data_IF_947348069190
#
_entry.id   IF_947348069190
#
_cell.length_a   1.000
_cell.length_b   1.000
_cell.length_c   1.000
_cell.angle_alpha   90.00
_cell.angle_beta   90.00
_cell.angle_gamma   90.00
#
_symmetry.space_group_name_H-M   'P 1'
#
loop_
_entity.id
_entity.type
_entity.pdbx_description
1 polymer ?
#
# COMPACT_ATOMS: atom_id res chain seq x y z
N UNK A 1 -40.48 68.15 -27.76
CA UNK A 1 -40.74 67.02 -26.85
C UNK A 1 -40.17 65.78 -27.27
N UNK A 2 -39.08 65.85 -26.92
CA UNK A 2 -37.92 64.86 -27.39
C UNK A 2 -38.04 63.22 -26.83
N UNK A 3 -39.48 62.69 -26.75
CA UNK A 3 -39.60 61.46 -25.93
C UNK A 3 -40.23 60.40 -26.81
N UNK A 4 -39.61 60.41 -28.48
CA UNK A 4 -40.25 59.42 -29.35
C UNK A 4 -38.82 58.00 -29.34
N UNK A 5 -38.03 58.48 -29.71
CA UNK A 5 -36.43 58.05 -30.18
C UNK A 5 -35.86 57.30 -28.59
N UNK A 6 -36.47 57.25 -27.63
CA UNK A 6 -35.86 56.08 -26.76
C UNK A 6 -36.74 54.77 -26.43
N UNK A 7 -38.51 55.21 -27.14
CA UNK A 7 -39.39 53.92 -26.70
C UNK A 7 -38.79 52.86 -28.04
N UNK A 8 -38.31 53.11 -28.89
CA UNK A 8 -38.10 52.13 -30.32
C UNK A 8 -37.16 51.46 -29.80
N UNK A 9 -36.15 52.16 -29.37
CA UNK A 9 -34.98 51.31 -28.64
C UNK A 9 -35.31 49.98 -27.64
N UNK A 10 -35.99 50.37 -26.51
CA UNK A 10 -36.74 49.58 -25.58
C UNK A 10 -37.51 48.45 -26.12
N UNK A 11 -38.00 48.35 -27.37
CA UNK A 11 -38.94 47.60 -28.13
C UNK A 11 -38.17 46.32 -28.75
N UNK A 12 -36.58 46.82 -29.14
CA UNK A 12 -35.88 46.09 -29.72
C UNK A 12 -34.79 44.87 -28.69
N UNK A 13 -34.87 45.18 -27.75
CA UNK A 13 -34.70 44.63 -26.32
C UNK A 13 -35.55 43.38 -25.99
N UNK A 14 -36.51 43.68 -26.25
CA UNK A 14 -38.07 42.39 -25.81
C UNK A 14 -38.02 41.02 -26.78
N UNK A 15 -37.32 41.28 -27.80
CA UNK A 15 -37.39 39.75 -29.04
C UNK A 15 -36.59 39.11 -28.96
N UNK A 16 -35.16 39.48 -28.44
CA UNK A 16 -34.31 38.88 -28.24
C UNK A 16 -34.21 37.93 -26.95
N UNK A 17 -34.56 36.61 -26.96
CA UNK A 17 -34.59 35.15 -26.13
C UNK A 17 -33.50 34.14 -26.53
N UNK A 18 -32.17 34.46 -25.89
CA UNK A 18 -31.50 33.81 -26.36
C UNK A 18 -31.93 32.41 -26.08
N UNK A 19 -32.86 30.89 -26.51
CA UNK A 19 -32.73 30.51 -26.03
C UNK A 19 -30.86 29.31 -26.19
N UNK A 20 -31.08 29.30 -24.72
CA UNK A 20 -30.00 28.67 -23.87
C UNK A 20 -30.50 26.93 -24.01
N UNK A 21 -30.31 26.33 -25.34
CA UNK A 21 -29.93 25.34 -24.73
C UNK A 21 -28.97 24.66 -23.93
N UNK A 22 -29.71 24.24 -22.90
CA UNK A 22 -28.73 23.45 -21.88
C UNK A 22 -28.63 22.03 -22.46
N UNK A 23 -27.20 21.91 -23.03
CA UNK A 23 -26.89 20.88 -22.94
C UNK A 23 -26.78 20.18 -21.77
N UNK A 24 -27.82 19.37 -21.19
CA UNK A 24 -27.19 18.87 -20.46
C UNK A 24 -25.79 18.00 -20.45
N UNK A 25 -24.96 18.38 -19.74
CA UNK A 25 -23.09 17.41 -20.14
C UNK A 25 -23.94 16.93 -18.65
N UNK A 26 -24.20 15.67 -18.81
CA UNK A 26 -23.74 14.25 -18.19
C UNK A 26 -23.40 14.90 -16.58
N UNK A 27 -24.37 14.61 -15.80
CA UNK A 27 -24.21 14.78 -14.64
C UNK A 27 -24.24 13.06 -14.30
N UNK A 28 -22.76 12.30 -14.93
CA UNK A 28 -22.38 10.80 -14.68
C UNK A 28 -21.62 11.11 -13.29
N UNK A 29 -22.98 10.97 -12.13
CA UNK A 29 -21.80 10.58 -11.11
C UNK A 29 -21.14 9.71 -11.27
N UNK A 30 -19.99 9.66 -10.80
CA UNK A 30 -19.06 8.35 -11.07
C UNK A 30 -19.66 7.29 -9.95
N UNK A 31 -19.93 6.73 -10.39
CA UNK A 31 -20.77 5.23 -9.47
C UNK A 31 -19.40 5.01 -8.66
N UNK A 32 -18.93 4.76 -7.53
CA UNK A 32 -18.15 4.44 -6.47
C UNK A 32 -18.94 3.16 -5.88
N UNK A 33 -19.26 2.30 -7.11
CA UNK A 33 -19.26 0.80 -6.98
C UNK A 33 -18.12 -0.38 -6.58
N UNK A 34 -17.39 -1.15 -6.14
CA UNK A 34 -16.39 -1.53 -6.05
C UNK A 34 -16.39 -2.94 -7.27
N UNK A 35 -17.43 -2.94 -8.32
CA UNK A 35 -17.58 -3.74 -9.00
C UNK A 35 -17.48 -3.83 -10.05
N UNK A 36 -16.49 -3.90 -11.17
CA UNK A 36 -16.10 -3.73 -12.29
C UNK A 36 -17.07 -4.17 -13.30
N UNK A 37 -17.72 -3.27 -13.98
CA UNK A 37 -18.51 -4.19 -15.59
C UNK A 37 -17.78 -5.13 -15.94
N UNK A 38 -17.96 -7.11 -16.14
CA UNK A 38 -17.11 -8.09 -16.24
C UNK A 38 -17.16 -7.74 -17.50
N UNK A 39 -16.16 -7.19 -18.10
CA UNK A 39 -15.29 -7.81 -19.42
C UNK A 39 -14.82 -8.62 -19.43
N UNK A 40 -15.40 -10.05 -19.91
CA UNK A 40 -14.94 -11.23 -20.41
C UNK A 40 -13.89 -11.54 -21.03
N UNK A 41 -13.19 -10.40 -21.40
CA UNK A 41 -12.08 -10.53 -22.60
C UNK A 41 -10.65 -10.22 -21.81
N UNK A 42 -10.40 -9.64 -20.51
CA UNK A 42 -8.82 -9.83 -19.72
C UNK A 42 -9.29 -10.84 -18.82
N UNK A 43 -9.24 -12.18 -19.55
CA UNK A 43 -8.66 -13.16 -18.90
C UNK A 43 -6.93 -13.15 -19.45
N UNK A 44 -6.58 -11.81 -17.80
CA UNK A 44 -5.19 -12.07 -17.82
C UNK A 44 -4.78 -13.67 -16.84
N UNK A 45 -3.74 -14.20 -17.89
CA UNK A 45 -2.96 -15.37 -17.40
C UNK A 45 -2.71 -15.05 -16.26
N UNK A 46 -3.46 -15.87 -15.06
CA UNK A 46 -2.26 -15.72 -13.45
C UNK A 46 -0.73 -15.76 -14.03
N UNK A 47 -0.53 -14.24 -13.84
CA UNK A 47 1.11 -14.42 -13.40
C UNK A 47 1.59 -15.60 -12.36
N UNK A 48 1.85 -16.62 -12.84
CA UNK A 48 2.05 -17.75 -11.82
C UNK A 48 3.32 -17.11 -11.44
N UNK A 49 3.79 -16.69 -10.00
CA UNK A 49 4.97 -15.70 -9.56
C UNK A 49 5.70 -17.26 -9.46
N UNK A 50 6.42 -17.51 -9.79
CA UNK A 50 7.90 -18.79 -10.08
C UNK A 50 8.32 -18.48 -8.23
N UNK A 51 8.25 -19.32 -7.76
CA UNK A 51 8.55 -19.56 -6.08
C UNK A 51 10.28 -19.58 -5.98
N UNK A 52 10.28 -19.71 -7.45
CA UNK A 52 12.16 -19.16 -7.39
C UNK A 52 12.75 -17.93 -7.19
N UNK A 53 12.18 -17.11 -7.43
CA UNK A 53 12.52 -15.73 -7.47
C UNK A 53 12.16 -14.54 -5.83
N UNK A 54 11.62 -15.54 -4.81
CA UNK A 54 10.97 -15.10 -3.42
C UNK A 54 12.36 -15.08 -2.74
N UNK A 55 13.39 -14.26 -2.25
CA UNK A 55 14.23 -14.49 -1.61
C UNK A 55 14.08 -14.30 0.23
N UNK A 56 14.08 -15.14 1.09
CA UNK A 56 13.37 -15.18 2.40
C UNK A 56 14.78 -14.80 3.39
N UNK A 57 14.47 -13.55 3.72
CA UNK A 57 15.46 -13.17 4.62
C UNK A 57 14.96 -12.73 6.49
N UNK A 58 16.20 -11.98 7.28
CA UNK A 58 15.62 -11.96 8.64
C UNK A 58 16.04 -10.96 8.89
N UNK A 59 15.42 -9.77 9.71
CA UNK A 59 16.47 -8.85 10.24
C UNK A 59 16.24 -8.51 11.85
N UNK A 60 17.86 -8.63 12.45
CA UNK A 60 17.43 -8.07 14.15
C UNK A 60 16.84 -7.03 14.01
N UNK A 61 15.55 -7.31 15.48
CA UNK A 61 14.22 -6.49 15.31
C UNK A 61 14.86 -6.12 16.45
N UNK A 62 14.33 -4.69 16.69
CA UNK A 62 14.38 -4.46 18.35
C UNK A 62 13.02 -5.15 19.17
N UNK A 63 13.42 -5.67 20.20
CA UNK A 63 11.92 -6.04 21.33
C UNK A 63 10.73 -5.08 21.29
N UNK A 64 11.14 -3.79 21.84
CA UNK A 64 10.31 -2.78 22.21
C UNK A 64 11.13 -1.37 21.62
N UNK A 65 10.51 -0.79 20.41
CA UNK A 65 10.98 0.41 20.44
C UNK A 65 10.46 1.71 20.99
N UNK A 66 9.51 1.23 22.44
CA UNK A 66 9.17 2.59 22.94
C UNK A 66 9.39 2.83 24.49
N UNK A 67 10.23 1.64 24.49
CA UNK A 67 10.86 1.96 25.73
C UNK A 67 12.51 1.98 26.03
N UNK A 68 13.06 2.38 27.03
CA UNK A 68 14.21 2.64 26.57
C UNK A 68 15.30 1.89 27.83
N UNK A 69 14.48 0.81 28.68
CA UNK A 69 15.39 -0.32 29.61
C UNK A 69 16.24 -0.97 29.02
N UNK A 70 17.27 -2.24 29.79
CA UNK A 70 17.84 -2.50 28.92
C UNK A 70 17.68 -3.82 28.40
N UNK A 71 16.14 -4.19 28.42
CA UNK A 71 15.43 -5.32 28.14
C UNK A 71 14.81 -4.65 26.46
N UNK A 72 14.51 -3.95 26.73
CA UNK A 72 13.82 -3.23 25.06
C UNK A 72 14.70 -3.18 24.02
N UNK A 73 16.04 -3.32 24.50
CA UNK A 73 16.98 -3.49 23.21
C UNK A 73 17.30 -4.75 22.78
N UNK A 74 16.70 -6.11 23.57
CA UNK A 74 16.73 -7.29 23.37
C UNK A 74 16.23 -7.47 21.70
N UNK A 75 16.89 -8.91 20.96
CA UNK A 75 16.33 -8.79 19.20
C UNK A 75 15.93 -9.93 19.33
N UNK A 76 14.95 -9.98 18.10
CA UNK A 76 14.53 -11.38 17.73
C UNK A 76 14.63 -10.99 16.10
N UNK A 77 15.09 -12.08 15.58
CA UNK A 77 14.56 -12.51 14.52
C UNK A 77 13.27 -11.91 13.62
N UNK A 78 13.07 -11.13 12.96
CA UNK A 78 12.01 -10.65 11.99
C UNK A 78 12.10 -11.33 10.45
N UNK A 79 11.04 -11.61 10.03
CA UNK A 79 11.18 -12.34 8.38
C UNK A 79 10.72 -11.44 7.39
N UNK A 80 11.22 -11.29 6.46
CA UNK A 80 10.78 -10.75 5.19
C UNK A 80 10.94 -11.21 3.81
N UNK A 81 10.35 -11.12 3.07
CA UNK A 81 10.39 -11.27 2.02
C UNK A 81 10.82 -10.51 0.37
N UNK A 82 11.52 -10.65 -0.23
CA UNK A 82 11.83 -10.16 -1.30
C UNK A 82 11.44 -10.45 -3.00
N UNK A 83 11.19 -9.90 -3.71
CA UNK A 83 10.94 -10.14 -5.04
C UNK A 83 11.65 -9.24 -5.97
N UNK A 84 13.09 -9.39 -6.40
CA UNK A 84 13.77 -8.29 -7.50
C UNK A 84 12.91 -8.73 -8.63
N UNK A 85 12.28 -9.73 -9.41
CA UNK A 85 12.42 -9.83 -10.80
C UNK A 85 12.60 -8.71 -11.51
N UNK A 86 11.32 -7.74 -11.29
CA UNK A 86 11.21 -6.28 -12.22
C UNK A 86 11.65 -5.07 -11.46
N UNK A 87 12.52 -5.01 -10.33
CA UNK A 87 13.12 -3.64 -9.67
C UNK A 87 13.95 -2.95 -11.05
N UNK A 88 13.94 -2.20 -10.98
CA UNK A 88 14.80 -0.69 -11.63
C UNK A 88 15.65 -0.25 -11.12
N UNK A 89 16.03 -1.13 -9.80
CA UNK A 89 16.82 -0.60 -9.44
C UNK A 89 17.61 0.75 -8.61
N UNK A 90 18.43 1.00 -7.67
CA UNK A 90 18.29 2.21 -6.65
C UNK A 90 18.54 3.38 -7.38
N UNK A 91 19.62 3.40 -8.80
CA UNK A 91 20.00 4.62 -8.99
C UNK A 91 18.50 4.79 -10.27
N UNK A 92 17.57 4.34 -10.62
CA UNK A 92 16.43 4.70 -11.13
C UNK A 92 15.28 5.43 -10.66
N UNK A 93 16.00 5.38 -8.78
CA UNK A 93 15.00 5.53 -8.03
C UNK A 93 13.52 4.82 -8.22
N UNK A 94 13.41 3.33 -8.58
CA UNK A 94 12.55 2.56 -8.50
C UNK A 94 11.94 2.32 -7.67
N UNK A 95 10.65 2.00 -7.53
CA UNK A 95 9.80 1.97 -6.17
C UNK A 95 9.75 0.80 -5.51
N UNK A 96 9.16 1.06 -4.17
CA UNK A 96 9.34 -0.16 -3.43
C UNK A 96 8.13 -0.12 -3.14
N UNK A 97 7.40 -1.57 -3.84
CA UNK A 97 5.89 -1.90 -2.72
C UNK A 97 6.39 -3.23 -2.04
N UNK A 98 6.11 -2.36 -0.70
CA UNK A 98 5.79 -2.90 0.63
C UNK A 98 4.58 -3.51 1.26
N UNK A 99 4.38 -4.98 1.18
CA UNK A 99 2.93 -5.44 1.79
C UNK A 99 3.42 -5.43 3.36
N UNK A 100 2.64 -5.29 4.16
CA UNK A 100 2.76 -5.10 5.26
C UNK A 100 1.88 -6.52 6.12
N UNK A 101 2.75 -7.49 6.64
CA UNK A 101 1.69 -8.56 7.14
C UNK A 101 1.02 -8.51 8.07
N UNK A 102 -0.11 -9.12 7.57
CA UNK A 102 -1.46 -9.18 8.60
C UNK A 102 -1.62 -9.91 9.67
N UNK A 103 -2.38 -11.08 10.27
CA UNK A 103 -2.64 -11.78 10.92
C UNK A 103 -2.11 -12.98 10.77
N UNK A 104 -1.00 -13.34 9.94
CA UNK A 104 -1.13 -14.56 9.89
C UNK A 104 0.52 -14.81 8.77
N UNK A 105 1.38 -16.42 8.80
CA UNK A 105 2.49 -16.13 8.09
C UNK A 105 2.66 -15.85 7.20
N UNK A 106 3.61 -14.94 6.58
CA UNK A 106 3.75 -14.17 5.47
C UNK A 106 3.91 -15.46 4.13
N UNK A 107 3.99 -16.59 4.13
CA UNK A 107 4.33 -17.44 3.10
C UNK A 107 3.65 -17.42 1.94
N UNK A 108 2.20 -17.57 2.04
CA UNK A 108 1.31 -17.34 0.86
C UNK A 108 1.12 -15.89 0.31
N UNK A 109 1.12 -14.84 0.97
CA UNK A 109 0.26 -13.72 0.59
C UNK A 109 1.50 -13.47 -0.71
N UNK A 110 3.31 -13.41 -1.36
CA UNK A 110 2.88 -13.11 -2.60
C UNK A 110 2.45 -13.95 -3.80
N UNK A 111 1.41 -15.06 -3.32
CA UNK A 111 0.99 -15.61 -4.55
C UNK A 111 -0.70 -15.57 -4.41
N UNK A 112 -0.80 -14.71 -3.07
CA UNK A 112 -2.46 -14.38 -2.85
C UNK A 112 -2.81 -12.67 -3.31
N UNK A 113 -1.88 -11.70 -3.19
CA UNK A 113 -2.51 -10.27 -3.31
C UNK A 113 -1.26 -9.99 -4.90
N UNK A 114 -2.50 -10.35 -5.27
CA UNK A 114 -1.91 -10.16 -7.32
C UNK A 114 -1.75 -8.79 -7.51
N UNK A 115 -1.61 -7.16 -6.52
CA UNK A 115 -1.71 -5.85 -6.66
C UNK A 115 -0.44 -5.70 -7.23
N UNK A 116 0.64 -6.19 -5.84
CA UNK A 116 2.24 -5.87 -5.83
C UNK A 116 2.89 -7.22 -6.38
N UNK A 117 1.94 -8.04 -7.70
CA UNK A 117 2.86 -8.68 -8.62
C UNK A 117 2.52 -7.98 -9.78
N UNK A 118 1.11 -7.68 -9.95
CA UNK A 118 0.60 -7.51 -11.32
C UNK A 118 0.99 -6.41 -11.74
N UNK A 119 1.43 -5.13 -10.90
CA UNK A 119 2.18 -4.09 -11.53
C UNK A 119 3.47 -3.79 -11.48
N UNK A 120 3.79 -5.09 -10.86
CA UNK A 120 5.54 -4.68 -10.33
C UNK A 120 6.69 -4.45 -11.73
N UNK A 121 5.86 -4.97 -13.21
CA UNK A 121 6.86 -5.10 -13.94
C UNK A 121 6.62 -3.28 -14.95
N UNK A 122 5.57 -3.09 -14.63
CA UNK A 122 4.98 -1.92 -15.35
C UNK A 122 5.34 -0.57 -14.31
N UNK A 123 5.91 -0.91 -13.32
CA UNK A 123 6.31 0.25 -12.11
C UNK A 123 7.84 -0.24 -11.85
N UNK A 124 8.41 -1.43 -12.28
CA UNK A 124 9.62 -1.43 -12.08
C UNK A 124 9.98 -1.45 -10.54
N UNK A 125 9.24 -2.00 -9.72
CA UNK A 125 9.03 -1.78 -8.41
C UNK A 125 9.96 -3.65 -7.86
N UNK A 126 10.55 -3.17 -6.75
CA UNK A 126 10.96 -4.08 -5.84
C UNK A 126 9.47 -4.71 -4.76
N UNK A 127 9.26 -5.69 -4.67
CA UNK A 127 8.29 -6.19 -4.21
C UNK A 127 9.11 -6.70 -2.37
N UNK A 128 8.49 -6.12 -1.54
CA UNK A 128 8.77 -6.64 -0.51
C UNK A 128 7.65 -6.98 0.32
N UNK A 129 7.73 -7.89 1.27
CA UNK A 129 6.58 -8.83 2.44
C UNK A 129 7.15 -8.65 3.54
N UNK A 130 6.40 -7.95 4.50
CA UNK A 130 7.37 -7.97 5.91
C UNK A 130 6.11 -8.55 7.13
N UNK A 131 6.93 -9.78 7.30
CA UNK A 131 6.26 -10.92 8.17
C UNK A 131 6.00 -9.67 9.50
N UNK A 132 4.37 -9.93 10.02
CA UNK A 132 4.09 -9.64 11.17
C UNK A 132 5.00 -9.93 12.74
N UNK A 133 5.43 -9.59 13.72
CA UNK A 133 5.96 -10.00 15.14
C UNK A 133 4.59 -10.79 15.66
N UNK A 134 4.84 -12.19 16.26
CA UNK A 134 3.78 -12.88 16.68
C UNK A 134 3.23 -13.51 15.78
N UNK A 135 3.68 -13.47 14.73
CA UNK A 135 3.00 -14.75 13.46
C UNK A 135 4.32 -15.67 12.55
N UNK A 136 3.61 -16.41 12.28
CA UNK A 136 4.78 -17.21 11.22
C UNK A 136 6.73 -17.83 12.04
N UNK A 137 7.27 -16.84 11.35
CA UNK A 137 8.79 -17.01 11.64
C UNK A 137 9.22 -15.97 12.80
N UNK A 138 8.32 -14.99 12.73
CA UNK A 138 8.89 -13.89 13.29
C UNK A 138 8.16 -13.70 14.71
N UNK A 139 9.08 -14.27 15.98
CA UNK A 139 7.57 -14.19 16.73
C UNK A 139 9.70 -13.72 17.97
N UNK A 140 8.99 -12.76 18.62
CA UNK A 140 10.13 -12.59 19.56
C UNK A 140 9.25 -13.63 20.96
N UNK A 141 10.89 -14.21 21.27
CA UNK A 141 10.62 -15.31 22.58
C UNK A 141 10.90 -16.83 21.81
N UNK A 142 10.97 -17.96 22.84
CA UNK A 142 11.22 -19.59 21.70
C UNK A 142 10.13 -19.89 21.11
N UNK A 143 9.36 -19.55 21.67
CA UNK A 143 7.96 -19.75 21.19
C UNK A 143 6.89 -19.06 20.72
N UNK A 144 5.39 -19.09 20.05
CA UNK A 144 4.21 -18.46 19.99
C UNK A 144 3.35 -18.45 21.02
N UNK A 145 3.72 -20.06 21.94
CA UNK A 145 3.16 -20.54 23.11
C UNK A 145 3.86 -19.14 24.33
N UNK A 146 5.07 -19.66 24.62
CA UNK A 146 5.59 -18.45 25.52
C UNK A 146 5.13 -16.84 25.22
N UNK A 147 5.23 -16.27 23.87
CA UNK A 147 5.13 -15.15 23.94
C UNK A 147 3.61 -15.18 23.94
N UNK A 148 2.66 -15.32 24.23
CA UNK A 148 1.40 -15.20 24.42
C UNK A 148 0.94 -15.78 25.82
N UNK A 149 2.01 -16.64 26.71
CA UNK A 149 1.67 -16.87 27.81
C UNK A 149 1.65 -16.06 28.72
N UNK A 150 2.15 -14.88 28.70
CA UNK A 150 1.62 -14.11 30.01
C UNK A 150 1.71 -12.68 29.65
N UNK A 151 0.63 -11.50 30.52
CA UNK A 151 1.20 -9.56 30.14
C UNK A 151 2.32 -9.26 29.93
N UNK A 152 3.14 -9.92 30.54
CA UNK A 152 4.83 -9.34 30.25
C UNK A 152 5.51 -9.68 28.98
N UNK A 153 4.88 -11.06 27.77
CA UNK A 153 5.22 -11.29 26.80
C UNK A 153 4.55 -11.19 25.78
N UNK A 154 2.76 -10.46 26.19
CA UNK A 154 2.17 -10.48 25.03
C UNK A 154 2.15 -8.63 25.13
N UNK A 155 2.60 -7.50 25.62
CA UNK A 155 2.93 -6.26 25.61
C UNK A 155 2.99 -5.86 24.38
N UNK A 156 3.95 -6.53 24.24
CA UNK A 156 4.80 -6.73 22.57
C UNK A 156 4.14 -6.73 21.51
N UNK A 157 3.21 -7.11 21.66
CA UNK A 157 2.31 -7.81 20.40
C UNK A 157 0.97 -6.84 20.21
N UNK A 158 1.47 -5.89 19.80
CA UNK A 158 0.41 -4.18 18.86
C UNK A 158 1.30 -3.79 17.75
N UNK A 159 0.03 -2.99 17.34
CA UNK A 159 0.51 -2.09 16.10
C UNK A 159 0.99 -1.35 16.21
N UNK A 160 1.03 -0.41 17.20
CA UNK A 160 2.15 0.39 17.45
C UNK A 160 3.95 0.08 16.92
N UNK A 161 4.11 -1.23 18.21
CA UNK A 161 5.34 -1.86 17.66
C UNK A 161 5.41 -2.44 16.34
N UNK A 162 4.55 -3.26 15.62
CA UNK A 162 4.76 -3.83 14.49
C UNK A 162 4.87 -2.61 13.30
N UNK A 163 4.15 -0.95 13.58
CA UNK A 163 4.57 -0.05 12.30
C UNK A 163 5.64 0.02 12.58
N UNK A 164 6.52 0.14 14.04
CA UNK A 164 7.93 0.75 14.10
C UNK A 164 8.93 -0.68 13.59
N UNK A 165 8.41 -1.84 13.73
CA UNK A 165 9.27 -2.76 12.81
C UNK A 165 9.18 -2.73 11.19
N UNK A 166 8.08 -2.65 10.61
CA UNK A 166 8.07 -2.91 9.18
C UNK A 166 8.70 -1.12 9.13
N UNK A 167 9.27 -0.14 9.98
CA UNK A 167 9.75 0.75 9.28
C UNK A 167 11.20 0.76 9.07
N UNK A 168 11.55 0.35 10.57
CA UNK A 168 12.98 -0.92 10.49
C UNK A 168 13.52 -1.08 9.28
N UNK A 169 12.40 -2.33 9.08
CA UNK A 169 12.74 -3.47 7.74
C UNK A 169 12.86 -2.59 6.98
N UNK A 170 12.48 -1.44 6.19
CA UNK A 170 12.21 -0.92 5.82
C UNK A 170 13.43 0.46 5.26
N UNK A 171 13.67 0.63 6.27
CA UNK A 171 15.06 1.42 6.39
C UNK A 171 16.26 0.84 6.28
N UNK A 172 16.13 -0.26 7.03
CA UNK A 172 17.32 -1.61 6.54
C UNK A 172 17.30 -1.91 5.06
N UNK A 173 16.51 -2.38 3.93
CA UNK A 173 16.37 -2.44 3.16
C UNK A 173 16.85 -1.35 2.04
N UNK A 174 16.40 -0.36 2.41
CA UNK A 174 16.84 1.09 1.54
C UNK A 174 18.72 1.19 1.92
N UNK A 175 18.83 1.14 2.81
CA UNK A 175 20.14 1.18 3.31
C UNK A 175 20.96 0.14 2.48
N UNK A 176 20.74 -1.40 2.63
CA UNK A 176 21.28 -2.43 2.19
C UNK A 176 21.32 -2.27 0.82
N UNK A 177 20.13 -1.65 -0.06
CA UNK A 177 19.89 -1.43 -1.73
C UNK A 177 20.63 -0.65 -2.09
N UNK A 178 21.34 0.71 -1.28
CA UNK A 178 21.46 1.85 -1.21
C UNK A 178 20.28 2.84 -2.55
N UNK A 179 18.62 2.66 -1.69
CA UNK A 179 18.02 2.82 -2.69
C UNK A 179 16.94 4.06 -1.80
N UNK A 180 17.93 4.90 -1.13
CA UNK A 180 17.58 6.08 -0.23
C UNK A 180 16.30 6.65 -0.66
N UNK A 181 16.19 6.93 -1.77
CA UNK A 181 15.48 7.83 -2.80
C UNK A 181 14.34 7.22 -3.27
N UNK A 182 14.27 5.49 -3.62
CA UNK A 182 13.47 4.87 -3.85
C UNK A 182 12.39 5.67 -2.93
N UNK A 183 11.15 5.40 -3.70
CA UNK A 183 9.42 5.81 -3.03
C UNK A 183 9.30 4.35 -2.64
N UNK A 184 8.48 4.32 -1.41
CA UNK A 184 7.51 3.53 -0.59
C UNK A 184 6.50 3.72 -0.70
N UNK A 185 5.45 2.30 -1.44
CA UNK A 185 4.33 2.62 -1.35
C UNK A 185 3.63 1.45 -0.41
N UNK A 186 2.94 1.45 0.19
CA UNK A 186 2.37 0.62 1.47
C UNK A 186 1.09 0.04 0.84
N UNK A 187 1.32 -1.49 1.08
CA UNK A 187 -0.14 -2.39 0.88
C UNK A 187 -0.29 -2.91 1.68
N UNK A 188 -1.56 -3.11 2.02
CA UNK A 188 -2.59 -3.50 3.19
C UNK A 188 -3.51 -3.90 2.67
N UNK A 189 -4.16 -5.16 3.50
CA UNK A 189 -5.45 -5.16 3.76
C UNK A 189 -6.15 -5.75 5.14
N UNK A 190 -7.49 -5.62 5.59
CA UNK A 190 -7.74 -6.11 6.56
C UNK A 190 -6.71 -5.46 7.62
N UNK A 191 -6.52 -5.84 8.79
CA UNK A 191 -5.62 -5.28 9.66
C UNK A 191 -4.22 -4.68 8.83
N UNK A 192 -2.99 -5.44 8.02
CA UNK A 192 -2.91 -5.13 7.43
C UNK A 192 -2.53 -3.17 6.70
N UNK A 193 -4.06 -3.52 6.40
CA UNK A 193 -4.67 -1.92 5.43
C UNK A 193 -4.87 -1.01 6.71
N UNK A 194 -5.15 -1.35 7.59
CA UNK A 194 -5.68 -0.27 8.89
C UNK A 194 -4.59 0.74 9.83
#
# INVERSE_FOLDING_TARGET
MKHHSLLFLLLIFLTYSPSFSTTQSWTTIPRMSPIPEWDPSLHDHPVAVDAEEIKSFFFKQTLDHFNYKPESYTTFPQRYLINFKYWGGANSSAPIFAYLGAESPIDNFPNSIGFLTDNAASCNALLVYIEHRYYGKSVPFESREEALKNASTIGYFNSAQALADYAAVLKHIKNTLHAQNSPVIVIGGSYGGS
#
